data_IF_678290405454
#
_entry.id   IF_678290405454
#
_cell.length_a   1.000
_cell.length_b   1.000
_cell.length_c   1.000
_cell.angle_alpha   90.00
_cell.angle_beta   90.00
_cell.angle_gamma   90.00
#
_symmetry.space_group_name_H-M   'P 1'
#
loop_
_entity.id
_entity.type
_entity.pdbx_description
1 polymer ?
#
# COMPACT_ATOMS: atom_id res chain seq x y z
N UNK A 1 52.10 27.49 8.49
CA UNK A 1 53.06 26.48 8.09
C UNK A 1 52.62 26.59 6.59
N UNK A 2 53.84 27.22 5.76
CA UNK A 2 53.71 27.45 4.22
C UNK A 2 52.98 26.78 3.58
N UNK A 3 52.22 27.89 2.42
CA UNK A 3 51.91 27.87 0.94
C UNK A 3 53.50 28.10 0.43
N UNK A 4 53.32 27.16 -0.76
CA UNK A 4 54.66 27.86 -1.87
C UNK A 4 53.96 26.71 -3.20
N UNK A 5 53.24 27.57 -4.16
CA UNK A 5 53.72 27.39 -5.63
C UNK A 5 54.79 27.59 -6.18
N UNK A 6 55.33 26.95 -7.20
CA UNK A 6 55.72 27.38 -8.39
C UNK A 6 55.50 26.48 -9.53
N UNK A 7 55.60 27.27 -10.57
CA UNK A 7 55.29 26.72 -12.43
C UNK A 7 56.59 26.50 -13.04
N UNK A 8 56.73 26.17 -13.81
CA UNK A 8 57.63 25.95 -14.88
C UNK A 8 57.12 24.31 -15.73
N UNK A 9 56.58 24.40 -16.97
CA UNK A 9 57.27 24.75 -18.27
C UNK A 9 57.87 23.33 -19.08
N UNK A 10 57.90 22.83 -20.29
CA UNK A 10 57.02 23.40 -21.24
C UNK A 10 57.34 22.06 -22.27
N UNK A 11 56.22 21.64 -23.44
CA UNK A 11 56.19 21.06 -24.25
C UNK A 11 56.42 19.61 -24.89
N UNK A 12 55.40 19.17 -25.38
CA UNK A 12 55.35 18.19 -26.83
C UNK A 12 55.55 17.06 -26.72
N UNK A 13 54.39 15.82 -27.25
CA UNK A 13 54.04 15.41 -28.28
C UNK A 13 53.26 14.64 -28.32
N UNK A 14 52.02 15.16 -29.28
CA UNK A 14 51.42 14.13 -30.30
C UNK A 14 50.06 13.12 -29.96
N UNK A 15 48.79 13.68 -30.06
CA UNK A 15 47.82 12.73 -30.46
C UNK A 15 47.86 11.43 -30.25
N UNK A 16 47.10 10.82 -29.77
CA UNK A 16 46.06 9.25 -29.57
C UNK A 16 44.75 9.05 -29.65
N UNK A 17 43.97 9.61 -30.56
CA UNK A 17 42.34 8.81 -30.53
C UNK A 17 41.48 9.10 -29.54
N UNK A 18 40.88 9.76 -29.96
CA UNK A 18 39.16 10.07 -29.55
C UNK A 18 38.49 8.48 -29.98
N UNK A 19 37.99 7.73 -29.76
CA UNK A 19 37.74 6.09 -29.86
C UNK A 19 37.01 5.79 -28.10
N UNK A 20 35.96 5.71 -27.62
CA UNK A 20 35.68 4.98 -26.00
C UNK A 20 34.64 5.22 -25.67
N UNK A 21 33.46 5.40 -26.53
CA UNK A 21 32.13 5.88 -25.80
C UNK A 21 31.22 4.89 -27.57
N UNK A 22 31.24 4.77 -28.29
CA UNK A 22 30.80 3.84 -28.85
C UNK A 22 29.99 2.65 -28.73
N UNK A 23 29.36 2.84 -27.51
CA UNK A 23 28.49 1.34 -27.13
C UNK A 23 27.51 1.03 -28.35
N UNK A 24 27.66 -0.45 -28.38
CA UNK A 24 27.42 -0.70 -29.84
C UNK A 24 25.55 -0.55 -30.08
N UNK A 25 25.32 0.96 -30.61
CA UNK A 25 24.12 0.60 -31.18
C UNK A 25 23.61 -0.29 -32.30
N UNK A 26 23.13 -1.35 -32.10
CA UNK A 26 23.09 -2.65 -33.15
C UNK A 26 21.91 -1.66 -34.34
N UNK A 27 22.20 -2.34 -35.07
CA UNK A 27 21.29 -1.85 -36.27
C UNK A 27 19.85 -2.32 -36.65
N UNK A 28 19.79 -3.39 -35.01
CA UNK A 28 18.68 -4.45 -34.95
C UNK A 28 18.27 -4.22 -33.34
N UNK A 29 18.51 -3.07 -32.41
CA UNK A 29 18.11 -3.53 -31.62
C UNK A 29 16.28 -2.68 -31.91
N UNK A 30 15.86 -3.32 -31.09
CA UNK A 30 14.20 -3.20 -31.44
C UNK A 30 13.58 -1.85 -30.47
N UNK A 31 14.35 -1.48 -29.80
CA UNK A 31 13.98 0.63 -29.52
C UNK A 31 14.51 0.92 -30.55
N UNK A 32 15.47 0.72 -31.73
CA UNK A 32 15.47 2.08 -32.41
C UNK A 32 14.73 2.01 -33.91
N UNK A 33 14.59 0.30 -33.96
CA UNK A 33 13.65 0.05 -34.83
C UNK A 33 12.44 1.04 -34.82
N UNK A 34 11.38 0.52 -33.16
CA UNK A 34 10.42 0.67 -33.25
C UNK A 34 10.41 2.93 -32.85
N UNK A 35 11.50 3.04 -32.62
CA UNK A 35 11.44 4.58 -32.88
C UNK A 35 11.40 5.40 -33.99
N UNK A 36 11.64 4.30 -35.44
CA UNK A 36 11.61 5.02 -36.58
C UNK A 36 10.22 4.39 -37.40
N UNK A 37 9.32 3.76 -36.30
CA UNK A 37 7.82 3.33 -36.47
C UNK A 37 7.14 4.26 -36.27
N UNK A 38 7.13 5.34 -34.90
CA UNK A 38 6.32 5.73 -33.98
C UNK A 38 6.43 6.95 -35.37
N UNK A 39 7.85 7.60 -35.99
CA UNK A 39 7.58 9.00 -36.55
C UNK A 39 6.75 9.14 -37.87
N UNK A 40 6.38 7.83 -38.12
CA UNK A 40 5.58 7.68 -39.67
C UNK A 40 4.24 7.50 -39.21
N UNK A 41 3.69 7.76 -38.28
CA UNK A 41 2.44 7.32 -37.82
C UNK A 41 0.93 8.53 -36.96
N UNK A 42 2.28 9.36 -37.01
CA UNK A 42 1.03 11.01 -36.28
C UNK A 42 0.50 11.19 -35.46
N UNK A 43 0.62 9.96 -34.92
CA UNK A 43 -0.42 9.87 -33.51
C UNK A 43 0.47 10.49 -32.40
N UNK A 44 0.11 11.15 -31.90
CA UNK A 44 0.39 11.94 -30.35
C UNK A 44 1.24 11.16 -29.55
N UNK A 45 1.93 9.74 -29.73
CA UNK A 45 2.10 9.16 -28.98
C UNK A 45 3.62 9.42 -28.43
N UNK A 46 3.79 8.81 -26.92
CA UNK A 46 5.59 9.17 -26.74
C UNK A 46 6.38 8.32 -27.01
N UNK A 47 7.36 8.86 -27.66
CA UNK A 47 8.59 8.16 -28.28
C UNK A 47 8.98 6.87 -27.61
N UNK A 48 9.09 5.67 -27.85
CA UNK A 48 9.90 4.68 -27.05
C UNK A 48 11.06 5.62 -25.59
N UNK A 49 11.76 6.58 -26.17
CA UNK A 49 12.42 6.91 -25.01
C UNK A 49 11.59 7.79 -24.00
N UNK A 50 10.71 7.97 -23.89
CA UNK A 50 9.60 8.87 -22.88
C UNK A 50 8.53 7.34 -22.29
N UNK A 51 8.40 6.31 -23.12
CA UNK A 51 7.75 5.59 -22.83
C UNK A 51 8.60 4.58 -21.24
N UNK A 52 9.70 4.27 -21.79
CA UNK A 52 10.75 3.55 -21.06
C UNK A 52 11.08 4.68 -19.54
N UNK A 53 11.42 5.93 -19.67
CA UNK A 53 11.37 6.86 -18.49
C UNK A 53 9.85 6.90 -17.99
N UNK A 54 8.95 6.83 -18.51
CA UNK A 54 8.00 6.77 -17.81
C UNK A 54 7.28 5.93 -17.04
N UNK A 55 7.68 4.79 -17.63
CA UNK A 55 7.26 3.05 -17.30
C UNK A 55 8.25 3.22 -15.70
N UNK A 56 9.42 3.77 -16.18
CA UNK A 56 10.45 3.46 -15.14
C UNK A 56 9.83 4.48 -13.94
N UNK A 57 9.45 5.59 -13.70
CA UNK A 57 9.05 6.31 -13.41
C UNK A 57 7.49 5.86 -12.11
N UNK A 58 6.97 5.13 -13.36
CA UNK A 58 6.06 4.63 -12.81
C UNK A 58 6.05 3.71 -11.65
N UNK A 59 7.01 2.65 -12.40
CA UNK A 59 7.29 1.81 -11.59
C UNK A 59 7.65 1.67 -10.47
N UNK A 60 8.44 2.87 -9.83
CA UNK A 60 8.93 3.49 -8.56
C UNK A 60 7.67 4.04 -7.58
N UNK A 61 6.68 4.73 -8.57
CA UNK A 61 5.27 5.13 -8.02
C UNK A 61 4.73 4.25 -7.58
N UNK A 62 4.25 3.28 -8.47
CA UNK A 62 3.14 2.07 -8.50
C UNK A 62 3.56 0.98 -7.44
N UNK A 63 5.10 0.67 -7.19
CA UNK A 63 5.29 -0.22 -6.51
C UNK A 63 4.79 -0.41 -4.96
N UNK A 64 4.53 0.42 -4.11
CA UNK A 64 4.03 0.25 -2.73
C UNK A 64 2.62 -0.35 -3.31
N UNK A 65 2.14 0.27 -3.97
CA UNK A 65 0.59 0.16 -4.70
C UNK A 65 0.20 -1.47 -5.05
N UNK A 66 1.14 -1.38 -5.46
CA UNK A 66 0.83 -3.17 -6.03
C UNK A 66 1.15 -4.09 -5.49
N UNK A 67 2.39 -3.77 -4.41
CA UNK A 67 2.79 -4.95 -3.41
C UNK A 67 1.85 -4.83 -2.26
N UNK A 68 1.15 -3.83 -2.09
CA UNK A 68 -0.43 -3.71 -1.25
C UNK A 68 -1.59 -4.79 -2.03
N UNK A 69 -1.38 -4.74 -3.06
CA UNK A 69 -2.64 -5.47 -3.17
C UNK A 69 -2.18 -6.54 -3.43
N UNK A 70 -1.08 -7.07 -3.59
CA UNK A 70 -0.31 -8.53 -3.02
C UNK A 70 -1.00 -8.98 -1.68
N UNK A 71 -0.55 -8.27 -0.78
CA UNK A 71 -0.95 -8.54 0.36
C UNK A 71 -2.57 -8.82 0.81
N UNK A 72 -3.20 -7.53 0.33
CA UNK A 72 -4.59 -7.73 0.07
C UNK A 72 -5.06 -9.20 -0.39
N UNK A 73 -4.87 -9.04 -1.28
CA UNK A 73 -4.85 -10.64 -1.84
C UNK A 73 -4.96 -12.00 -1.67
N UNK A 74 -3.86 -12.07 -0.82
CA UNK A 74 -2.99 -13.05 0.17
C UNK A 74 -4.24 -13.52 1.25
N UNK A 75 -4.21 -12.14 2.33
CA UNK A 75 -4.77 -12.10 3.81
C UNK A 75 -6.49 -11.95 3.27
N UNK A 76 -6.71 -11.67 1.75
CA UNK A 76 -8.57 -11.74 1.98
C UNK A 76 -9.11 -12.50 0.58
N UNK A 77 -8.51 -12.34 0.28
CA UNK A 77 -9.26 -13.09 -1.75
C UNK A 77 -8.81 -14.58 -1.92
N UNK A 78 -7.56 -14.45 -1.99
CA UNK A 78 -7.05 -16.13 -2.03
C UNK A 78 -6.87 -17.11 -0.75
N UNK A 79 -8.85 -17.46 -0.49
CA UNK A 79 -9.02 -18.59 0.44
C UNK A 79 -7.65 -19.67 0.21
N UNK A 80 -7.20 -20.35 -0.48
CA UNK A 80 -6.25 -21.10 -0.68
C UNK A 80 -4.87 -20.69 0.09
N UNK A 81 -4.39 -19.52 -0.22
CA UNK A 81 -3.21 -18.88 0.72
C UNK A 81 -2.63 -18.88 1.92
N UNK A 82 -1.78 -19.91 2.08
CA UNK A 82 -1.09 -20.64 3.77
C UNK A 82 -1.11 -19.10 4.48
N UNK A 83 -1.27 -17.94 4.23
CA UNK A 83 -1.68 -16.35 4.62
C UNK A 83 -3.29 -15.86 5.02
N UNK A 84 -4.33 -16.66 3.93
CA UNK A 84 -5.17 -15.98 4.46
C UNK A 84 -5.48 -15.73 6.25
N UNK A 85 -6.37 -14.81 6.10
CA UNK A 85 -6.85 -14.13 7.49
C UNK A 85 -8.45 -14.65 7.99
N UNK A 86 -8.97 -13.41 7.22
CA UNK A 86 -10.46 -13.18 7.06
C UNK A 86 -10.85 -12.69 5.64
N UNK A 87 -12.13 -12.93 5.27
CA UNK A 87 -12.93 -11.94 4.44
C UNK A 87 -12.90 -10.11 5.12
N UNK A 88 -13.29 -9.57 4.42
CA UNK A 88 -13.66 -7.77 4.38
C UNK A 88 -14.36 -7.74 5.71
N UNK A 89 -13.95 -6.66 5.44
CA UNK A 89 -14.83 -6.34 7.13
C UNK A 89 -14.82 -7.43 8.49
N UNK A 90 -14.19 -8.24 8.31
CA UNK A 90 -14.16 -9.16 9.76
C UNK A 90 -12.60 -9.15 10.20
N UNK A 91 -12.14 -9.15 11.51
CA UNK A 91 -10.81 -9.26 11.83
C UNK A 91 -10.48 -11.30 12.28
N UNK A 92 -9.36 -11.00 12.02
CA UNK A 92 -8.45 -12.14 12.25
C UNK A 92 -7.91 -11.85 13.31
N UNK A 93 -7.79 -13.01 14.93
CA UNK A 93 -6.71 -12.60 15.49
C UNK A 93 -5.49 -13.27 16.10
N UNK A 94 -4.24 -13.28 15.25
CA UNK A 94 -3.64 -14.05 15.95
C UNK A 94 -3.02 -14.36 17.44
N UNK A 95 -3.68 -15.44 17.80
CA UNK A 95 -2.97 -15.92 19.39
C UNK A 95 -1.37 -16.52 19.72
N UNK A 96 -0.62 -15.70 18.90
CA UNK A 96 0.47 -16.00 18.63
C UNK A 96 1.47 -15.01 18.22
N UNK A 97 3.05 -14.78 18.23
CA UNK A 97 3.66 -13.74 17.32
C UNK A 97 3.73 -14.58 16.28
N UNK A 98 4.04 -13.35 15.50
CA UNK A 98 4.59 -13.84 14.23
C UNK A 98 6.24 -14.31 13.72
N UNK A 99 6.52 -15.54 13.03
CA UNK A 99 7.83 -16.21 12.78
C UNK A 99 8.09 -15.85 11.39
N UNK A 100 9.55 -16.74 11.39
CA UNK A 100 9.94 -16.35 10.16
C UNK A 100 9.04 -17.04 8.82
N UNK A 101 8.10 -17.85 8.99
CA UNK A 101 7.26 -18.76 8.03
C UNK A 101 6.01 -17.75 7.71
N UNK A 102 5.81 -16.41 8.38
CA UNK A 102 4.79 -15.21 8.31
C UNK A 102 5.46 -14.45 7.35
N UNK A 103 5.30 -14.65 6.17
CA UNK A 103 5.83 -13.61 4.75
C UNK A 103 5.10 -12.72 4.35
N UNK A 104 4.17 -12.56 4.57
CA UNK A 104 3.06 -11.34 3.50
C UNK A 104 3.50 -10.39 3.88
N UNK A 105 4.15 -10.07 5.23
CA UNK A 105 4.10 -8.89 5.82
C UNK A 105 5.79 -8.82 6.30
N UNK A 106 6.78 -7.99 5.49
CA UNK A 106 7.88 -7.64 5.76
C UNK A 106 8.26 -7.09 7.10
N UNK A 107 9.38 -8.09 7.47
CA UNK A 107 9.56 -7.71 9.39
C UNK A 107 8.85 -7.58 10.05
N UNK A 108 7.87 -8.71 10.55
CA UNK A 108 7.17 -8.79 11.69
C UNK A 108 7.34 -8.51 13.07
N UNK A 109 7.24 -8.01 14.28
CA UNK A 109 8.15 -7.86 15.14
C UNK A 109 7.04 -9.18 16.27
N UNK A 110 7.75 -9.41 17.11
CA UNK A 110 7.83 -10.59 18.23
C UNK A 110 7.16 -9.79 19.51
N UNK A 111 6.91 -8.62 19.55
CA UNK A 111 6.51 -8.30 20.62
C UNK A 111 4.96 -7.55 21.37
N UNK A 112 4.12 -8.02 19.88
CA UNK A 112 2.73 -7.46 19.71
C UNK A 112 2.32 -8.67 18.99
N UNK A 113 1.08 -9.88 19.55
CA UNK A 113 0.17 -10.65 18.86
C UNK A 113 -0.56 -9.25 18.08
N UNK A 114 -0.63 -9.71 16.58
CA UNK A 114 -1.58 -9.43 15.53
C UNK A 114 -3.21 -9.32 15.54
N UNK A 115 -3.69 -8.52 15.35
CA UNK A 115 -5.16 -8.57 14.83
C UNK A 115 -5.42 -8.00 13.40
N UNK A 116 -5.64 -8.44 12.45
CA UNK A 116 -5.62 -7.88 10.67
C UNK A 116 -7.18 -7.86 10.55
N UNK A 117 -7.18 -6.65 9.47
CA UNK A 117 -8.86 -6.53 9.18
C UNK A 117 -8.77 -5.56 7.94
N UNK A 118 -8.96 -6.23 6.65
CA UNK A 118 -8.98 -5.63 5.61
C UNK A 118 -10.79 -4.65 5.63
N UNK A 119 -10.73 -3.86 5.37
CA UNK A 119 -11.87 -3.12 5.13
C UNK A 119 -12.27 -2.87 4.16
N UNK A 120 -13.59 -3.05 3.57
CA UNK A 120 -14.16 -2.56 2.12
C UNK A 120 -15.03 -1.67 2.45
N UNK A 121 -14.35 -0.66 1.68
CA UNK A 121 -15.75 1.04 2.07
C UNK A 121 -16.73 1.44 1.27
N UNK A 122 -16.62 0.59 0.04
CA UNK A 122 -17.36 0.72 -0.95
C UNK A 122 -18.66 0.95 -0.63
N UNK A 123 -19.44 0.03 -0.16
CA UNK A 123 -21.06 0.28 0.34
C UNK A 123 -21.43 1.48 1.78
N UNK A 124 -20.49 1.31 2.37
CA UNK A 124 -20.70 2.00 3.96
C UNK A 124 -19.06 2.31 4.58
N UNK A 125 -18.94 3.06 5.46
CA UNK A 125 -18.17 3.09 6.43
C UNK A 125 -18.37 1.64 7.19
N UNK A 126 -16.94 1.85 8.31
CA UNK A 126 -17.06 0.17 9.25
C UNK A 126 -16.49 1.03 10.22
N UNK A 127 -17.63 0.78 11.33
CA UNK A 127 -17.06 0.56 12.54
C UNK A 127 -16.29 -0.11 13.46
N UNK A 128 -14.92 0.35 14.34
CA UNK A 128 -14.17 -0.45 15.12
C UNK A 128 -14.48 0.09 16.29
N UNK A 129 -14.95 -0.99 17.36
CA UNK A 129 -15.06 -1.03 18.80
C UNK A 129 -13.63 -1.58 19.00
N UNK A 130 -13.34 -0.44 19.78
CA UNK A 130 -12.33 -0.97 20.91
C UNK A 130 -12.61 -0.80 22.51
N UNK A 131 -12.50 -2.07 23.18
CA UNK A 131 -12.61 -2.37 24.33
C UNK A 131 -11.72 -1.38 25.51
N UNK A 132 -12.26 -1.25 26.73
CA UNK A 132 -11.24 -0.40 27.77
C UNK A 132 -9.96 -1.78 27.43
N UNK A 133 -9.07 -0.83 27.55
CA UNK A 133 -7.54 -1.45 27.78
C UNK A 133 -6.95 -1.21 28.64
N UNK A 134 -6.14 -2.06 29.70
CA UNK A 134 -5.41 -1.21 30.74
C UNK A 134 -3.99 -0.48 30.29
N UNK A 135 -4.43 0.46 31.50
CA UNK A 135 -3.78 1.95 31.19
C UNK A 135 -1.97 1.30 30.77
N UNK A 136 -1.69 0.26 31.23
CA UNK A 136 -0.38 -0.62 31.57
C UNK A 136 -0.17 -1.01 30.80
N UNK A 137 -0.77 -1.17 29.61
CA UNK A 137 -0.57 -2.50 28.37
C UNK A 137 -0.58 -1.62 26.99
N UNK A 138 0.55 -1.56 26.22
CA UNK A 138 0.44 -0.86 24.93
C UNK A 138 -0.93 -1.21 23.63
N UNK A 139 -1.01 -0.75 23.18
CA UNK A 139 -2.24 -1.63 21.77
C UNK A 139 -2.21 -0.13 20.77
N UNK A 140 -2.11 -0.13 19.66
CA UNK A 140 -2.53 -0.06 18.65
C UNK A 140 -3.51 -0.37 17.43
N UNK A 141 -4.16 0.53 16.77
CA UNK A 141 -4.76 0.03 15.71
C UNK A 141 -3.93 1.20 14.69
N UNK A 142 -3.34 0.84 13.38
CA UNK A 142 -2.77 1.38 12.39
C UNK A 142 -4.32 1.47 11.31
N UNK A 143 -4.03 2.75 10.83
CA UNK A 143 -5.21 2.56 9.62
C UNK A 143 -4.26 3.12 8.31
N UNK A 144 -4.29 2.06 7.57
CA UNK A 144 -3.66 2.19 6.30
C UNK A 144 -4.31 2.38 4.84
N UNK A 145 -4.39 2.98 3.77
CA UNK A 145 -4.90 2.65 2.62
C UNK A 145 -4.00 2.21 1.71
N UNK A 146 -4.90 1.99 0.78
CA UNK A 146 -4.08 1.26 -0.94
C UNK A 146 -2.79 1.93 -1.25
N UNK A 147 -3.04 3.12 -0.94
CA UNK A 147 -1.58 3.75 -1.15
C UNK A 147 -0.32 3.80 -0.32
N UNK A 148 -0.93 2.96 1.07
CA UNK A 148 0.19 2.86 1.96
C UNK A 148 0.43 4.01 2.65
N UNK A 149 -0.25 4.86 2.79
CA UNK A 149 -0.50 6.31 3.83
C UNK A 149 -1.26 5.55 4.92
N UNK A 150 -0.33 6.02 5.97
CA UNK A 150 -1.21 5.79 7.85
C UNK A 150 -1.69 7.00 7.71
N UNK A 151 -3.25 7.17 7.46
CA UNK A 151 -3.95 8.10 7.98
C UNK A 151 -4.35 8.15 9.34
N UNK A 152 -4.50 7.25 9.81
CA UNK A 152 -4.54 7.30 11.17
C UNK A 152 -4.06 6.09 12.20
N UNK A 153 -4.08 6.97 14.05
CA UNK A 153 -3.63 5.68 14.89
C UNK A 153 -5.22 5.84 15.79
N UNK A 154 -5.85 4.67 16.29
CA UNK A 154 -6.56 4.36 17.77
C UNK A 154 -5.44 3.47 18.64
N UNK A 155 -5.29 3.92 20.00
CA UNK A 155 -4.93 3.66 20.79
C UNK A 155 -3.86 4.25 21.96
N UNK A 156 -3.40 3.63 22.99
CA UNK A 156 -2.94 4.20 23.94
C UNK A 156 -2.20 5.41 23.58
N UNK A 157 -1.56 5.71 22.94
CA UNK A 157 -0.74 7.13 22.82
C UNK A 157 -1.75 8.16 21.63
N UNK A 158 -2.56 7.63 21.03
CA UNK A 158 -3.26 8.45 19.64
C UNK A 158 -4.82 9.30 20.67
N UNK A 159 -5.48 7.83 20.96
CA UNK A 159 -6.91 8.00 21.64
C UNK A 159 -7.55 7.60 22.91
N UNK A 160 -6.31 6.81 23.79
CA UNK A 160 -6.31 6.66 25.16
C UNK A 160 -6.66 5.01 25.15
N UNK A 161 -6.76 4.74 26.41
CA UNK A 161 -7.24 3.50 27.03
C UNK A 161 -8.65 2.66 27.23
N UNK A 162 -9.55 4.13 27.02
CA UNK A 162 -11.01 3.83 27.69
C UNK A 162 -11.88 2.80 26.14
N UNK A 163 -12.54 2.45 26.39
CA UNK A 163 -13.47 1.86 25.69
C UNK A 163 -14.17 3.14 24.56
N UNK A 164 -14.30 2.33 23.22
CA UNK A 164 -14.62 3.58 22.28
C UNK A 164 -14.75 3.05 20.16
N UNK A 165 -16.09 3.72 20.44
CA UNK A 165 -16.18 3.29 18.85
C UNK A 165 -15.94 4.01 18.09
N UNK A 166 -14.98 3.91 16.92
CA UNK A 166 -14.03 4.82 15.94
C UNK A 166 -14.78 4.29 14.27
N UNK A 167 -14.86 4.93 13.86
CA UNK A 167 -15.64 4.87 12.24
C UNK A 167 -14.87 5.08 11.08
N UNK A 168 -14.45 3.99 10.23
CA UNK A 168 -13.52 4.46 8.67
C UNK A 168 -14.24 4.75 7.77
N UNK A 169 -14.32 5.57 7.16
CA UNK A 169 -14.90 6.16 5.50
C UNK A 169 -13.73 6.41 4.92
N UNK A 170 -14.80 6.00 3.72
CA UNK A 170 -14.29 5.91 2.41
C UNK A 170 -13.91 7.17 1.50
N UNK A 171 -13.31 6.96 0.85
CA UNK A 171 -13.35 8.75 0.12
C UNK A 171 -13.97 9.15 -0.39
N UNK A 172 -15.33 8.46 -0.78
CA UNK A 172 -16.25 8.76 -1.40
C UNK A 172 -17.73 9.24 -0.35
N UNK A 173 -17.81 9.19 0.49
CA UNK A 173 -18.48 8.94 1.69
C UNK A 173 -18.53 10.31 2.34
N UNK A 174 -20.04 11.05 2.49
CA UNK A 174 -20.66 12.31 2.59
C UNK A 174 -21.43 12.74 3.30
N UNK A 175 -21.56 11.87 4.59
CA UNK A 175 -22.43 11.45 5.34
C UNK A 175 -22.09 12.32 6.64
N UNK A 176 -22.36 12.50 7.69
CA UNK A 176 -21.90 13.01 9.25
C UNK A 176 -21.65 11.44 10.24
N UNK A 177 -20.88 11.87 11.24
CA UNK A 177 -20.57 11.07 12.31
C UNK A 177 -21.96 11.22 12.70
N UNK A 178 -22.31 9.70 13.30
CA UNK A 178 -23.64 9.14 14.30
C UNK A 178 -22.74 9.46 15.49
N UNK A 179 -23.91 10.21 16.20
CA UNK A 179 -23.50 9.53 17.47
C UNK A 179 -23.41 8.40 17.99
N UNK A 180 -22.27 8.00 19.49
CA UNK A 180 -21.32 6.95 19.86
C UNK A 180 -20.22 7.00 19.03
N UNK A 181 -19.67 7.45 17.90
CA UNK A 181 -18.48 7.61 17.49
C UNK A 181 -17.90 8.61 17.95
N UNK A 182 -16.74 8.35 18.33
CA UNK A 182 -15.51 9.30 19.45
C UNK A 182 -15.07 10.55 17.91
N UNK A 183 -14.79 9.43 17.06
CA UNK A 183 -13.96 9.92 15.96
C UNK A 183 -14.07 8.82 14.71
N UNK A 184 -13.65 9.94 13.39
CA UNK A 184 -14.03 9.43 11.77
C UNK A 184 -12.50 9.35 11.41
N UNK A 185 -11.78 8.62 10.68
CA UNK A 185 -10.80 8.26 9.66
C UNK A 185 -11.54 8.11 8.43
N UNK A 186 -10.47 8.98 7.89
CA UNK A 186 -10.65 9.20 6.62
C UNK A 186 -9.94 8.39 5.48
N UNK A 187 -10.00 7.10 4.86
CA UNK A 187 -9.25 6.59 3.92
C UNK A 187 -9.40 7.00 2.25
N UNK A 188 -7.91 7.87 2.14
CA UNK A 188 -7.85 8.01 0.25
C UNK A 188 -8.04 7.09 -0.62
N UNK A 189 -8.68 5.92 -0.18
CA UNK A 189 -9.05 4.46 -0.81
C UNK A 189 -10.19 3.68 -0.65
N UNK A 190 -10.79 2.89 -1.44
CA UNK A 190 -11.92 2.47 -1.06
C UNK A 190 -11.40 1.02 -0.39
N UNK A 191 -10.39 0.76 -0.34
CA UNK A 191 -10.06 -0.27 0.70
C UNK A 191 -9.00 -0.11 1.61
N UNK A 192 -8.97 -0.54 2.66
CA UNK A 192 -8.03 -0.14 3.88
C UNK A 192 -7.53 -1.28 4.78
N UNK A 193 -6.36 -1.15 4.92
CA UNK A 193 -5.97 -2.22 5.96
C UNK A 193 -6.07 -1.31 7.57
N UNK A 194 -6.59 -2.12 8.85
CA UNK A 194 -6.50 -2.03 10.04
C UNK A 194 -5.83 -3.34 10.37
N UNK A 195 -4.28 -2.60 10.87
CA UNK A 195 -3.63 -3.69 11.50
C UNK A 195 -3.55 -3.09 13.25
N UNK A 196 -4.13 -4.42 14.03
CA UNK A 196 -3.72 -4.14 15.63
C UNK A 196 -2.84 -4.79 16.31
N UNK A 197 -1.74 -4.29 16.96
CA UNK A 197 -1.08 -4.73 18.03
C UNK A 197 -1.47 -4.53 19.36
N UNK A 198 -1.04 -5.41 20.19
CA UNK A 198 -1.95 -5.77 21.58
C UNK A 198 -0.08 -6.07 22.12
N UNK A 199 0.40 -5.71 23.18
CA UNK A 199 1.65 -6.04 23.43
C UNK A 199 1.39 -7.39 24.08
N UNK A 200 2.87 -7.68 24.56
CA UNK A 200 2.93 -9.21 25.33
C UNK A 200 4.19 -8.89 26.01
N UNK A 201 3.37 -8.83 27.56
CA UNK A 201 4.46 -8.86 28.11
C UNK A 201 5.86 -9.84 28.53
N UNK A 202 5.36 -11.22 28.51
CA UNK A 202 6.05 -12.21 27.68
C UNK A 202 4.76 -13.72 27.51
N UNK A 203 5.91 -14.35 27.57
CA UNK A 203 4.48 -15.55 26.63
C UNK A 203 3.47 -15.86 27.46
N UNK A 204 3.77 -15.75 29.17
CA UNK A 204 2.62 -16.42 29.79
C UNK A 204 1.51 -15.63 29.87
N UNK A 205 1.55 -14.14 28.98
CA UNK A 205 0.73 -13.27 29.08
C UNK A 205 -0.27 -13.13 27.97
N UNK A 206 0.00 -14.69 27.13
CA UNK A 206 -1.14 -14.60 25.67
C UNK A 206 -2.13 -14.70 26.58
N UNK A 207 -2.68 -15.25 27.29
CA UNK A 207 -4.34 -15.41 27.89
C UNK A 207 -4.90 -14.00 27.88
N UNK A 208 -4.34 -12.72 28.38
CA UNK A 208 -4.60 -11.72 28.31
C UNK A 208 -4.47 -10.72 26.94
N UNK A 209 -3.67 -11.13 26.52
CA UNK A 209 -3.73 -10.47 25.23
C UNK A 209 -4.92 -11.03 24.45
N UNK A 210 -5.33 -12.57 24.36
CA UNK A 210 -6.67 -12.86 23.79
C UNK A 210 -7.89 -12.28 24.26
N UNK A 211 -7.93 -12.06 25.62
CA UNK A 211 -8.61 -11.37 26.20
C UNK A 211 -8.86 -9.91 25.74
N UNK A 212 -7.99 -9.45 25.61
CA UNK A 212 -8.26 -8.10 24.70
C UNK A 212 -8.33 -8.07 23.53
N UNK A 213 -7.98 -9.30 22.65
CA UNK A 213 -7.94 -9.65 21.23
C UNK A 213 -9.85 -9.27 21.15
N UNK A 214 -10.08 -10.68 21.78
CA UNK A 214 -11.59 -10.88 21.86
C UNK A 214 -12.67 -9.71 21.87
N UNK A 215 -12.13 -8.70 22.51
CA UNK A 215 -12.87 -7.44 22.94
C UNK A 215 -12.91 -6.52 21.78
N UNK A 216 -12.42 -6.60 20.48
CA UNK A 216 -12.27 -6.12 19.29
C UNK A 216 -13.69 -6.11 18.17
N UNK A 217 -14.22 -5.35 18.14
CA UNK A 217 -15.27 -5.43 17.17
C UNK A 217 -15.27 -4.77 15.99
N UNK A 218 -15.28 -5.49 14.86
CA UNK A 218 -15.53 -4.63 13.10
C UNK A 218 -16.55 -4.84 12.59
N UNK A 219 -17.76 -3.73 12.43
CA UNK A 219 -18.53 -4.19 11.46
C UNK A 219 -19.15 -3.24 10.57
N UNK A 220 -20.06 -3.21 9.69
CA UNK A 220 -20.42 -1.97 8.87
C UNK A 220 -20.95 -0.82 9.47
N UNK A 221 -21.57 0.32 9.13
CA UNK A 221 -22.09 1.33 9.90
C UNK A 221 -23.67 0.97 10.06
N UNK A 222 -24.20 0.26 9.18
CA UNK A 222 -26.06 -0.14 8.86
C UNK A 222 -25.56 -1.00 10.31
N UNK A 223 -25.11 -1.88 10.31
CA UNK A 223 -24.74 -3.14 11.70
C UNK A 223 -24.47 -2.13 13.35
N UNK A 224 -23.74 -1.55 13.04
CA UNK A 224 -24.07 -0.35 14.52
C UNK A 224 -24.63 0.34 14.48
N UNK A 225 -25.43 1.17 13.84
CA UNK A 225 -26.70 1.74 13.97
C UNK A 225 -28.14 1.06 13.72
N UNK A 226 -28.08 -0.37 13.73
CA UNK A 226 -29.51 -1.09 13.56
C UNK A 226 -30.28 -0.80 12.51
N UNK A 227 -29.81 -0.60 11.52
CA UNK A 227 -30.23 -0.15 10.18
C UNK A 227 -29.91 -0.92 8.82
N UNK A 228 -31.31 -1.19 8.01
CA UNK A 228 -30.93 -1.92 6.87
C UNK A 228 -29.65 -1.79 6.04
N UNK A 229 -28.94 -2.67 5.94
CA UNK A 229 -27.28 -2.12 5.18
C UNK A 229 -28.39 -1.73 3.49
N UNK A 230 -27.00 -0.94 3.09
CA UNK A 230 -27.04 -0.12 1.61
C UNK A 230 -26.76 -1.14 0.79
N UNK A 231 -27.26 -1.06 -0.57
CA UNK A 231 -27.12 -2.33 -1.86
C UNK A 231 -25.34 -2.06 -1.83
N UNK A 232 -25.19 -3.60 -1.53
CA UNK A 232 -24.30 -4.51 -2.02
C UNK A 232 -23.02 -3.45 -3.60
N UNK A 233 -22.00 -3.40 -3.12
CA UNK A 233 -21.66 -2.96 -4.36
C UNK A 233 -21.41 -3.97 -5.16
N UNK A 234 -21.15 -3.54 -6.75
CA UNK A 234 -20.62 -4.91 -7.87
C UNK A 234 -19.54 -5.80 -7.09
N UNK A 235 -19.26 -7.18 -7.65
CA UNK A 235 -18.59 -8.04 -6.91
C UNK A 235 -17.09 -7.68 -7.95
N UNK A 236 -16.22 -8.05 -7.47
CA UNK A 236 -14.51 -7.28 -8.24
C UNK A 236 -14.15 -8.82 -8.76
N UNK A 237 -13.76 -9.20 -10.22
CA UNK A 237 -13.21 -9.83 -10.67
C UNK A 237 -11.43 -9.42 -9.91
N UNK A 238 -11.01 -10.14 -9.13
CA UNK A 238 -9.53 -9.87 -8.59
C UNK A 238 -8.68 -10.74 -9.11
N UNK A 239 -7.72 -10.33 -10.03
CA UNK A 239 -6.47 -10.74 -10.67
C UNK A 239 -5.43 -11.38 -9.72
N UNK A 240 -5.53 -12.54 -9.92
CA UNK A 240 -4.14 -13.49 -9.14
C UNK A 240 -2.93 -12.99 -9.26
N UNK A 241 -2.06 -12.53 -8.11
CA UNK A 241 -1.24 -12.35 -8.04
C UNK A 241 -0.01 -12.94 -7.07
N UNK A 242 0.66 -13.38 -7.84
CA UNK A 242 2.01 -13.79 -7.09
C UNK A 242 2.96 -13.20 -7.14
N UNK A 243 4.93 -13.75 -6.69
CA UNK A 243 6.15 -13.27 -6.97
C UNK A 243 6.58 -13.51 -8.34
N UNK A 244 6.23 -14.19 -9.36
CA UNK A 244 6.41 -14.35 -10.48
C UNK A 244 5.33 -13.18 -11.73
N UNK A 245 4.31 -13.70 -11.60
CA UNK A 245 3.28 -13.05 -12.13
C UNK A 245 3.28 -10.93 -12.16
N UNK A 246 3.67 -10.76 -10.53
CA UNK A 246 3.89 -9.54 -10.41
C UNK A 246 5.27 -8.92 -11.20
N UNK A 247 6.36 -9.17 -11.61
CA UNK A 247 7.21 -8.93 -12.51
C UNK A 247 6.90 -8.82 -14.09
N UNK A 248 5.72 -9.62 -14.47
CA UNK A 248 5.76 -9.52 -15.93
C UNK A 248 4.45 -8.84 -16.22
N UNK A 249 3.26 -8.42 -15.13
CA UNK A 249 2.08 -8.02 -15.27
C UNK A 249 1.53 -6.97 -14.13
N UNK A 250 2.74 -6.15 -13.84
CA UNK A 250 3.02 -5.05 -13.10
C UNK A 250 2.07 -3.86 -13.12
N UNK A 251 1.84 -3.08 -14.77
CA UNK A 251 1.21 -2.59 -14.79
C UNK A 251 -0.36 -2.28 -14.78
N UNK A 252 -0.37 -3.64 -15.33
CA UNK A 252 -2.37 -4.09 -15.05
C UNK A 252 -2.55 -4.32 -13.69
N UNK A 253 -1.55 -4.94 -12.72
CA UNK A 253 -1.93 -4.79 -11.42
C UNK A 253 -2.17 -3.15 -11.04
N UNK A 254 -1.62 -2.71 -11.69
CA UNK A 254 -1.67 -1.33 -11.05
C UNK A 254 -2.51 -0.54 -11.67
N UNK A 255 -3.31 -0.39 -12.91
CA UNK A 255 -4.25 -0.18 -13.22
C UNK A 255 -5.51 -0.63 -12.36
N UNK A 256 -5.07 -2.12 -12.28
CA UNK A 256 -6.63 -2.46 -11.14
C UNK A 256 -6.35 -1.73 -9.87
N UNK A 257 -5.34 -1.74 -9.05
CA UNK A 257 -5.28 -1.18 -8.15
C UNK A 257 -5.60 0.62 -8.33
N UNK A 258 -5.42 0.91 -9.00
CA UNK A 258 -5.61 1.96 -9.12
C UNK A 258 -7.51 2.70 -9.49
N UNK A 259 -7.91 1.56 -9.71
CA UNK A 259 -9.42 1.97 -9.52
C UNK A 259 -10.21 2.24 -8.46
N UNK A 260 -9.90 1.26 -7.57
CA UNK A 260 -10.28 1.61 -6.05
C UNK A 260 -9.58 3.08 -5.46
N UNK A 261 -8.52 3.52 -5.70
CA UNK A 261 -7.60 4.78 -5.55
C UNK A 261 -8.01 5.75 -5.94
N UNK A 262 -8.93 6.76 -5.52
CA UNK A 262 -9.33 7.87 -6.21
C UNK A 262 -7.84 9.10 -6.33
N UNK A 263 -7.30 9.49 -7.15
CA UNK A 263 -6.42 10.50 -7.86
C UNK A 263 -6.15 11.54 -6.66
N UNK A 264 -5.14 11.46 -5.77
CA UNK A 264 -5.12 12.93 -4.98
C UNK A 264 -4.19 14.01 -6.27
N UNK A 265 -4.61 15.22 -5.54
CA UNK A 265 -3.58 16.53 -6.29
C UNK A 265 -2.34 15.96 -6.51
N UNK A 266 -1.61 15.38 -5.40
CA UNK A 266 0.10 15.45 -5.29
C UNK A 266 0.23 14.52 -6.26
N UNK A 267 -0.25 13.56 -6.76
CA UNK A 267 -0.24 12.32 -7.79
C UNK A 267 -0.48 12.56 -9.20
N UNK A 268 -1.63 13.73 -9.35
CA UNK A 268 -2.16 14.05 -10.65
C UNK A 268 -1.40 14.21 -11.99
N UNK A 269 -0.25 14.55 -11.63
CA UNK A 269 1.20 14.85 -13.05
C UNK A 269 2.03 12.78 -13.22
N UNK A 270 1.78 12.17 -11.89
CA UNK A 270 2.34 11.02 -12.47
C UNK A 270 1.31 10.37 -13.61
N UNK A 271 0.02 10.05 -12.35
CA UNK A 271 -0.91 9.50 -13.34
C UNK A 271 -1.40 9.73 -14.89
N UNK A 272 -1.22 10.91 -14.56
CA UNK A 272 -1.63 11.83 -16.15
C UNK A 272 -0.65 11.46 -16.91
N UNK A 273 1.11 10.94 -16.72
CA UNK A 273 2.13 10.21 -17.45
C UNK A 273 1.92 9.22 -17.76
N UNK A 274 1.07 7.93 -16.68
CA UNK A 274 0.97 6.88 -17.11
C UNK A 274 -0.11 6.40 -17.74
N UNK A 275 -1.10 7.02 -17.82
CA UNK A 275 -1.95 7.27 -18.86
C UNK A 275 -1.55 7.85 -20.02
N UNK A 276 -0.66 8.36 -20.57
CA UNK A 276 -0.35 9.00 -21.88
C UNK A 276 0.56 7.56 -22.82
N UNK A 277 0.79 6.30 -21.63
CA UNK A 277 1.62 4.77 -22.24
C UNK A 277 0.13 3.75 -22.14
N UNK A 278 -0.75 3.98 -21.76
CA UNK A 278 -1.66 3.04 -21.60
C UNK A 278 -2.84 3.01 -20.00
#
# INVERSE_FOLDING_TARGET
MQFRLSKSALLASTIVAAALMAGCAHKADVVSQAAKVEAVTGIAAPSLAEVKAIAEEGFIYGLPIVMNYAVMHDFVINRNSGQWKAPFNQLHNEHRVFTYQDTTIVTPNSDTPYSMGWLDLRAEPVVINVPKVDKKRYYSIMLNDGNTYNYGYIGSRATGSEAGSYMVVGPNWKGEKPAGIKQVFRSSTEFSLAIIRTQLFNAADMPNVEKVQAGYVVQPLSAFLKQPAPTKPADINWPDIDKELVKTNFFEYLDFALQFAPSSPDEAAIRARLASIG
#
